data_IF_827970182523
#
_entry.id   IF_827970182523
#
_cell.length_a   1.000
_cell.length_b   1.000
_cell.length_c   1.000
_cell.angle_alpha   90.00
_cell.angle_beta   90.00
_cell.angle_gamma   90.00
#
_symmetry.space_group_name_H-M   'P 1'
#
loop_
_entity.id
_entity.type
_entity.pdbx_description
1 polymer ?
#
# COMPACT_ATOMS: atom_id res chain seq x y z
N UNK A 1 19.65 -5.35 -1.35
CA UNK A 1 19.54 -5.72 -3.40
C UNK A 1 18.00 -6.09 -3.20
N UNK A 2 16.99 -5.01 -3.46
CA UNK A 2 15.58 -5.46 -4.35
C UNK A 2 15.56 -5.80 -5.69
N UNK A 3 15.40 -6.38 -5.96
CA UNK A 3 14.51 -7.26 -7.10
C UNK A 3 13.50 -6.51 -7.51
N UNK A 4 13.98 -5.97 -8.33
CA UNK A 4 12.99 -5.25 -9.48
C UNK A 4 12.62 -6.27 -10.94
N UNK A 5 12.75 -7.61 -10.40
CA UNK A 5 12.88 -8.75 -11.57
C UNK A 5 11.29 -9.33 -10.87
N UNK A 6 10.16 -9.42 -12.21
CA UNK A 6 10.15 -9.56 -12.96
C UNK A 6 8.27 -9.37 -13.32
N UNK A 7 7.74 -8.21 -13.09
CA UNK A 7 6.48 -7.71 -13.45
C UNK A 7 5.98 -7.41 -14.54
N UNK A 8 6.93 -7.48 -15.78
CA UNK A 8 7.14 -7.21 -17.46
C UNK A 8 7.00 -8.12 -18.16
N UNK A 9 7.25 -9.08 -17.89
CA UNK A 9 7.61 -10.77 -18.75
C UNK A 9 5.92 -11.14 -19.34
N UNK A 10 5.19 -10.59 -19.16
CA UNK A 10 3.78 -11.42 -20.03
C UNK A 10 3.05 -9.60 -20.89
N UNK A 11 3.54 -9.81 -21.68
CA UNK A 11 2.58 -9.01 -22.81
C UNK A 11 2.45 -9.32 -23.80
N UNK A 12 1.42 -9.46 -24.26
CA UNK A 12 0.80 -9.82 -25.53
C UNK A 12 0.26 -8.82 -26.72
N UNK A 13 1.18 -8.26 -27.58
CA UNK A 13 0.74 -7.14 -28.84
C UNK A 13 -0.19 -8.62 -29.55
N UNK A 14 -1.63 -8.18 -29.59
CA UNK A 14 -2.18 -9.55 -30.22
C UNK A 14 -2.21 -9.97 -31.83
N UNK A 15 -1.27 -8.44 -32.47
CA UNK A 15 -1.21 -8.44 -33.70
C UNK A 15 -0.45 -8.40 -34.48
N UNK A 16 0.84 -9.59 -35.01
CA UNK A 16 2.12 -9.83 -35.72
C UNK A 16 2.27 -11.37 -35.40
N UNK A 17 3.81 -11.37 -36.01
CA UNK A 17 4.38 -12.16 -35.71
C UNK A 17 5.41 -12.35 -34.72
N UNK A 18 5.63 -13.79 -34.01
CA UNK A 18 6.20 -13.34 -32.49
C UNK A 18 7.29 -12.38 -31.86
N UNK A 19 8.31 -12.37 -33.57
CA UNK A 19 8.86 -11.51 -33.37
C UNK A 19 8.66 -10.35 -32.99
N UNK A 20 7.74 -9.78 -33.85
CA UNK A 20 7.38 -8.30 -34.02
C UNK A 20 6.65 -7.89 -32.30
N UNK A 21 5.83 -9.30 -31.99
CA UNK A 21 5.44 -9.18 -30.38
C UNK A 21 6.52 -8.50 -29.63
N UNK A 22 7.06 -9.41 -29.45
CA UNK A 22 8.53 -9.27 -28.65
C UNK A 22 9.60 -7.97 -29.03
N UNK A 23 9.48 -7.46 -30.10
CA UNK A 23 9.99 -6.32 -30.30
C UNK A 23 9.28 -4.67 -29.86
N UNK A 24 8.60 -4.72 -30.19
CA UNK A 24 7.15 -3.91 -29.68
C UNK A 24 7.27 -3.59 -28.38
N UNK A 25 7.08 -5.06 -27.23
CA UNK A 25 7.17 -5.17 -26.08
C UNK A 25 8.48 -4.62 -25.70
N UNK A 26 9.41 -4.43 -26.39
CA UNK A 26 11.05 -4.06 -26.09
C UNK A 26 10.62 -2.62 -25.81
N UNK A 27 10.17 -2.16 -27.06
CA UNK A 27 9.73 -0.58 -27.09
C UNK A 27 8.69 -0.30 -26.21
N UNK A 28 7.85 -0.83 -26.02
CA UNK A 28 7.37 -0.16 -24.86
C UNK A 28 7.81 0.19 -23.65
N UNK A 29 9.13 -1.42 -23.08
CA UNK A 29 9.32 -0.98 -21.82
C UNK A 29 10.76 0.03 -22.18
N UNK A 30 11.34 0.33 -23.00
CA UNK A 30 12.25 1.71 -23.37
C UNK A 30 11.51 2.81 -22.97
N UNK A 31 10.36 2.72 -23.63
CA UNK A 31 9.24 3.87 -23.20
C UNK A 31 8.96 4.36 -21.78
N UNK A 32 8.40 3.39 -21.28
CA UNK A 32 8.13 3.46 -20.09
C UNK A 32 8.58 3.55 -18.74
N UNK A 33 10.31 2.47 -18.71
CA UNK A 33 11.37 2.30 -17.94
C UNK A 33 12.34 3.54 -17.73
N UNK A 34 12.85 4.08 -19.52
CA UNK A 34 13.51 5.26 -19.36
C UNK A 34 12.66 6.73 -19.42
N UNK A 35 11.19 6.66 -19.38
CA UNK A 35 10.52 7.77 -19.35
C UNK A 35 10.82 8.93 -20.60
N UNK A 36 10.63 7.50 -21.65
CA UNK A 36 11.02 8.77 -23.16
C UNK A 36 9.85 9.03 -23.96
N UNK A 37 9.67 9.88 -24.83
CA UNK A 37 8.78 10.43 -24.97
C UNK A 37 8.31 9.72 -26.20
N UNK A 38 7.12 9.30 -26.32
CA UNK A 38 6.73 8.59 -27.85
C UNK A 38 7.09 9.21 -29.12
N UNK A 39 7.12 10.52 -29.06
CA UNK A 39 8.05 10.85 -30.15
C UNK A 39 8.80 10.30 -30.59
N UNK A 40 9.38 9.45 -30.11
CA UNK A 40 10.67 8.58 -30.22
C UNK A 40 10.25 8.06 -31.47
N UNK A 41 9.13 7.46 -31.45
CA UNK A 41 9.30 6.38 -32.77
C UNK A 41 9.27 7.27 -34.13
N UNK A 42 8.68 8.41 -34.08
CA UNK A 42 9.07 9.31 -35.42
C UNK A 42 10.40 10.09 -35.95
N UNK A 43 11.64 9.75 -34.69
CA UNK A 43 12.47 10.44 -34.70
C UNK A 43 13.24 9.31 -36.18
N UNK A 44 13.61 10.07 -36.98
CA UNK A 44 14.49 9.67 -38.26
C UNK A 44 15.56 8.78 -37.98
N UNK A 45 16.21 9.60 -37.07
CA UNK A 45 18.12 8.07 -36.70
C UNK A 45 17.29 6.63 -36.03
N UNK A 46 16.03 6.90 -35.51
CA UNK A 46 15.29 5.86 -34.79
C UNK A 46 14.73 4.77 -35.48
N UNK A 47 14.21 5.68 -36.28
CA UNK A 47 13.31 4.85 -37.83
C UNK A 47 14.80 3.88 -38.46
N UNK A 48 15.69 4.30 -38.83
CA UNK A 48 16.35 3.99 -39.75
C UNK A 48 17.64 3.33 -39.24
N UNK A 49 17.77 2.93 -37.66
CA UNK A 49 18.37 2.40 -36.85
C UNK A 49 17.40 0.63 -36.74
N UNK A 50 16.07 1.06 -36.55
CA UNK A 50 15.12 -0.08 -36.66
C UNK A 50 15.20 -1.00 -37.47
N UNK A 51 14.67 -0.41 -39.02
CA UNK A 51 14.62 -0.44 -40.23
C UNK A 51 16.06 -1.53 -40.84
N UNK A 52 17.21 -1.01 -40.42
CA UNK A 52 18.57 -1.59 -40.29
C UNK A 52 18.67 -3.26 -39.61
N UNK A 53 18.00 -3.10 -38.32
CA UNK A 53 17.77 -3.86 -37.57
C UNK A 53 17.08 -4.98 -37.59
N UNK A 54 16.11 -4.49 -38.34
CA UNK A 54 14.64 -5.88 -38.84
C UNK A 54 13.88 -4.89 -39.83
N UNK A 55 14.34 -5.11 -41.64
CA UNK A 55 13.63 -4.82 -42.83
C UNK A 55 11.96 -5.17 -42.22
N UNK A 56 11.51 -6.32 -41.69
CA UNK A 56 9.92 -6.85 -41.83
C UNK A 56 9.65 -5.82 -40.96
N UNK A 57 10.11 -5.05 -39.64
CA UNK A 57 9.12 -4.60 -38.21
C UNK A 57 8.58 -3.13 -38.81
N UNK A 58 7.69 -3.17 -38.66
CA UNK A 58 6.72 -1.77 -38.85
C UNK A 58 6.86 -1.54 -37.76
N UNK A 59 7.36 -0.19 -37.50
CA UNK A 59 7.17 0.39 -35.69
C UNK A 59 5.72 0.55 -35.73
N UNK A 60 5.45 0.80 -34.89
CA UNK A 60 3.74 0.72 -34.55
C UNK A 60 3.79 2.29 -34.22
N UNK A 61 2.63 3.46 -34.65
CA UNK A 61 2.20 4.14 -34.40
C UNK A 61 2.28 5.08 -33.50
N UNK A 62 2.58 6.34 -33.17
CA UNK A 62 2.52 7.20 -31.77
C UNK A 62 0.51 6.71 -31.18
N UNK A 63 -0.27 6.76 -32.42
CA UNK A 63 -1.87 6.58 -31.64
C UNK A 63 -1.82 5.56 -31.06
N UNK A 64 -1.14 3.92 -32.13
CA UNK A 64 -1.50 2.70 -31.48
C UNK A 64 -0.77 2.60 -30.08
N UNK A 65 0.46 3.25 -30.16
CA UNK A 65 0.82 2.96 -28.91
C UNK A 65 -0.07 4.12 -27.66
N UNK A 66 -0.71 4.58 -28.12
CA UNK A 66 -0.97 5.92 -26.76
C UNK A 66 -2.92 5.60 -26.25
N UNK A 67 -3.20 4.67 -27.65
CA UNK A 67 -4.57 4.25 -27.25
C UNK A 67 -4.65 2.82 -26.80
N UNK A 68 -3.89 1.97 -27.61
CA UNK A 68 -3.48 0.63 -27.47
C UNK A 68 -2.77 -0.29 -26.91
N UNK A 69 -1.58 0.01 -26.54
CA UNK A 69 -0.85 -0.50 -25.54
C UNK A 69 -0.57 0.06 -24.04
N UNK A 70 -0.14 1.50 -24.16
CA UNK A 70 0.23 1.69 -23.06
C UNK A 70 -1.46 1.99 -21.81
N UNK A 71 -2.76 1.78 -22.24
CA UNK A 71 -3.50 1.60 -21.70
C UNK A 71 -3.79 0.46 -20.94
N UNK A 72 -3.43 -0.96 -21.68
CA UNK A 72 -3.24 -2.22 -21.38
C UNK A 72 -2.32 -2.69 -20.48
N UNK A 73 -1.05 -1.91 -21.19
CA UNK A 73 0.41 -1.95 -19.90
C UNK A 73 -0.11 -1.35 -18.62
N UNK A 74 -0.75 -0.54 -18.50
CA UNK A 74 -1.24 0.40 -17.23
C UNK A 74 -1.89 -0.41 -16.08
N UNK A 75 -3.25 -1.26 -17.24
CA UNK A 75 -4.40 -1.70 -16.24
C UNK A 75 -3.35 -3.10 -16.03
N UNK A 76 -2.42 -3.51 -16.85
CA UNK A 76 -1.84 -5.00 -16.03
C UNK A 76 -1.16 -4.40 -14.89
N UNK A 77 -0.12 -3.47 -14.76
CA UNK A 77 0.71 -2.75 -13.49
C UNK A 77 -0.04 -2.35 -12.78
N UNK A 78 -1.36 -2.05 -12.51
CA UNK A 78 -2.23 -1.28 -11.88
C UNK A 78 -2.65 -2.48 -11.08
N UNK A 79 -3.11 -3.89 -11.79
CA UNK A 79 -3.75 -5.22 -11.07
C UNK A 79 -2.36 -6.04 -10.44
N UNK A 80 -1.01 -5.86 -10.77
CA UNK A 80 -0.02 -6.53 -10.09
C UNK A 80 0.04 -5.97 -9.15
N UNK A 81 0.17 -4.40 -8.95
CA UNK A 81 -0.13 -3.17 -7.80
C UNK A 81 -1.32 -3.63 -6.63
N UNK A 82 -1.99 -4.36 -7.33
CA UNK A 82 -3.87 -4.62 -6.28
C UNK A 82 -3.17 -5.85 -5.77
N UNK A 83 -2.54 -6.75 -6.18
CA UNK A 83 -2.12 -8.04 -6.35
C UNK A 83 -1.34 -8.20 -4.92
N UNK A 84 0.00 -7.18 -4.81
CA UNK A 84 1.08 -7.74 -4.27
C UNK A 84 0.55 -5.77 -2.74
N UNK A 85 -0.79 -5.93 -3.30
CA UNK A 85 -1.25 -4.95 -1.93
C UNK A 85 -2.05 -5.51 -0.93
N UNK A 86 -2.86 -6.65 -2.06
CA UNK A 86 -3.51 -7.90 -1.14
C UNK A 86 -2.85 -9.00 -0.55
N UNK A 87 -1.73 -9.18 -0.88
CA UNK A 87 -0.69 -10.20 -0.32
C UNK A 87 0.14 -9.13 0.66
N UNK A 88 0.41 -8.40 0.60
CA UNK A 88 1.49 -7.29 1.58
C UNK A 88 0.31 -7.30 2.94
N UNK A 89 -1.29 -6.87 2.70
CA UNK A 89 -2.44 -6.70 3.81
C UNK A 89 -2.35 -7.73 4.49
N UNK A 90 -1.96 -9.09 3.82
CA UNK A 90 -2.13 -10.49 4.76
C UNK A 90 -0.85 -10.80 5.41
N UNK A 91 0.23 -10.36 4.79
CA UNK A 91 1.55 -10.54 5.43
C UNK A 91 2.23 -9.41 6.76
N UNK A 92 0.93 -7.99 6.51
CA UNK A 92 0.74 -7.00 7.34
C UNK A 92 -0.21 -7.66 8.59
N UNK A 93 0.08 -8.04 9.70
CA UNK A 93 -1.17 -8.41 10.52
C UNK A 93 -2.41 -7.23 10.50
N UNK A 94 -3.32 -6.94 9.77
CA UNK A 94 -4.34 -5.70 9.98
C UNK A 94 -4.40 -5.78 11.64
N UNK A 95 -4.67 -4.36 11.76
CA UNK A 95 -4.88 -3.73 13.29
C UNK A 95 -5.90 -4.63 13.69
N UNK A 96 -6.08 -5.47 13.96
CA UNK A 96 -7.27 -6.46 14.07
C UNK A 96 -7.29 -7.25 15.15
N UNK A 97 -5.62 -7.37 16.13
CA UNK A 97 -5.37 -8.04 17.09
C UNK A 97 -5.41 -7.33 18.33
N UNK A 98 -5.45 -6.33 18.43
CA UNK A 98 -5.23 -5.57 19.75
C UNK A 98 -6.22 -5.49 20.45
N UNK A 99 -7.65 -5.49 19.83
CA UNK A 99 -9.19 -5.30 20.21
C UNK A 99 -9.59 -6.14 21.19
N UNK A 100 -8.83 -7.08 20.20
CA UNK A 100 -9.36 -8.84 21.38
C UNK A 100 -8.69 -8.78 22.50
N UNK A 101 -7.37 -8.68 22.29
CA UNK A 101 -6.20 -8.24 23.79
C UNK A 101 -7.23 -7.95 24.52
N UNK A 102 -7.53 -6.55 24.28
CA UNK A 102 -8.22 -5.43 24.55
C UNK A 102 -9.50 -6.17 25.60
N UNK A 103 -10.18 -6.52 24.67
CA UNK A 103 -11.32 -6.84 24.94
C UNK A 103 -11.62 -8.21 26.22
N UNK A 104 -10.37 -9.10 25.75
CA UNK A 104 -10.45 -10.38 26.80
C UNK A 104 -9.65 -9.72 28.21
N UNK A 105 -8.58 -8.45 28.46
CA UNK A 105 -8.32 -7.86 29.73
C UNK A 105 -9.08 -7.09 30.02
N UNK A 106 -10.54 -6.39 29.42
CA UNK A 106 -11.47 -6.05 29.82
C UNK A 106 -12.09 -7.11 31.46
N UNK A 107 -11.94 -8.40 31.20
CA UNK A 107 -12.48 -8.95 32.11
C UNK A 107 -11.60 -9.65 33.17
N UNK A 108 -10.09 -9.26 33.43
CA UNK A 108 -9.06 -9.16 34.22
C UNK A 108 -8.83 -8.74 34.69
N UNK A 109 -8.94 -8.36 36.39
CA UNK A 109 -8.47 -7.62 37.72
C UNK A 109 -8.15 -6.07 37.48
N UNK A 110 -8.59 -5.75 36.58
CA UNK A 110 -7.99 -4.25 35.73
C UNK A 110 -8.73 -3.78 36.78
N UNK A 111 -10.12 -3.43 35.95
CA UNK A 111 -11.13 -2.72 37.20
C UNK A 111 -10.96 -2.94 38.59
N UNK A 112 -10.42 -3.95 39.12
CA UNK A 112 -10.57 -4.46 40.72
C UNK A 112 -9.20 -3.36 40.99
N UNK A 113 -8.19 -3.41 40.56
CA UNK A 113 -7.05 -2.58 40.87
C UNK A 113 -7.11 -1.53 40.60
N UNK A 114 -8.15 -0.71 39.89
CA UNK A 114 -8.36 1.12 39.45
C UNK A 114 -9.75 1.34 40.74
N UNK A 115 -10.43 0.22 40.72
CA UNK A 115 -11.56 0.36 41.52
C UNK A 115 -12.56 1.14 40.59
N UNK A 116 -12.50 1.23 39.30
CA UNK A 116 -13.86 1.49 37.99
C UNK A 116 -14.55 0.40 37.92
N UNK A 117 -15.75 0.72 38.01
CA UNK A 117 -16.81 0.30 37.67
C UNK A 117 -16.94 0.23 36.59
N UNK A 118 -18.64 -0.94 35.93
CA UNK A 118 -18.71 -0.83 34.63
C UNK A 118 -19.08 -0.01 34.12
N UNK A 119 -20.24 0.85 35.15
CA UNK A 119 -21.13 1.96 34.90
C UNK A 119 -20.21 3.32 34.82
N UNK A 120 -18.99 3.35 35.73
CA UNK A 120 -17.90 4.68 35.74
C UNK A 120 -17.42 4.75 34.13
N UNK A 121 -16.83 3.58 33.97
CA UNK A 121 -15.66 3.33 32.53
C UNK A 121 -17.40 3.68 31.51
N UNK A 122 -18.08 3.25 30.93
CA UNK A 122 -19.41 4.04 30.00
C UNK A 122 -19.34 5.46 30.37
N UNK A 123 -19.64 5.87 31.47
CA UNK A 123 -19.26 7.26 31.71
C UNK A 123 -18.11 8.14 31.28
N UNK A 124 -17.04 7.18 31.57
CA UNK A 124 -15.79 8.08 30.64
C UNK A 124 -15.65 7.69 29.58
N UNK A 125 -16.46 6.52 28.80
CA UNK A 125 -16.34 6.32 27.19
C UNK A 125 -17.11 7.75 26.79
N UNK A 126 -18.59 8.09 27.30
CA UNK A 126 -18.99 9.25 26.70
C UNK A 126 -18.17 10.41 26.65
N UNK A 127 -17.68 10.79 27.83
CA UNK A 127 -16.82 12.08 27.70
C UNK A 127 -15.24 12.07 27.31
N UNK A 128 -14.83 10.91 26.94
CA UNK A 128 -14.12 11.05 25.60
C UNK A 128 -14.55 10.99 24.28
N UNK A 129 -16.00 10.00 23.66
CA UNK A 129 -15.95 10.09 22.32
C UNK A 129 -16.82 11.83 22.59
N UNK A 130 -17.64 12.43 23.21
CA UNK A 130 -17.35 13.92 22.81
C UNK A 130 -15.92 14.67 22.46
N UNK A 131 -14.99 14.74 23.36
CA UNK A 131 -13.55 15.16 23.39
C UNK A 131 -13.02 14.62 21.99
N UNK A 132 -12.73 13.16 22.00
CA UNK A 132 -12.06 12.40 21.03
C UNK A 132 -11.61 12.85 19.99
N UNK A 133 -10.54 13.19 18.87
CA UNK A 133 -10.57 13.40 17.66
C UNK A 133 -9.56 12.31 16.98
N UNK A 134 -10.45 11.10 16.32
CA UNK A 134 -9.17 10.48 15.92
C UNK A 134 -7.87 10.56 14.96
N UNK A 135 -7.21 10.22 15.34
CA UNK A 135 -6.29 10.11 14.49
C UNK A 135 -7.06 9.18 12.98
N UNK A 136 -6.85 9.74 11.93
CA UNK A 136 -7.69 9.07 10.93
C UNK A 136 -6.52 8.78 9.75
N UNK A 137 -6.20 7.47 9.10
CA UNK A 137 -5.67 6.99 7.73
C UNK A 137 -6.74 6.58 6.85
N UNK A 138 -6.65 7.37 5.99
CA UNK A 138 -7.55 7.13 4.77
C UNK A 138 -9.03 7.27 4.99
N UNK A 139 -9.55 7.85 6.43
CA UNK A 139 -11.00 8.22 6.62
C UNK A 139 -11.63 7.26 7.79
N UNK A 140 -10.93 6.02 7.95
CA UNK A 140 -10.64 5.15 9.14
C UNK A 140 -9.92 5.90 9.96
N UNK A 141 -10.89 5.75 11.59
CA UNK A 141 -9.82 6.10 12.24
C UNK A 141 -9.21 5.02 13.27
N UNK A 142 -7.38 5.02 13.27
CA UNK A 142 -6.85 3.95 13.56
C UNK A 142 -6.90 3.32 15.16
N UNK A 143 -7.26 3.98 15.99
CA UNK A 143 -8.03 3.85 17.44
C UNK A 143 -9.18 4.45 17.82
N UNK A 144 -10.27 3.37 17.89
CA UNK A 144 -11.88 3.68 18.64
C UNK A 144 -11.47 4.84 19.99
N UNK A 145 -12.44 5.60 20.17
CA UNK A 145 -12.31 6.13 21.46
C UNK A 145 -12.58 5.22 22.88
N UNK A 146 -13.02 3.86 22.66
CA UNK A 146 -13.22 2.60 23.30
C UNK A 146 -11.52 2.48 23.83
N UNK A 147 -11.07 1.95 22.69
CA UNK A 147 -9.59 1.63 22.41
C UNK A 147 -8.39 2.46 23.29
N UNK A 148 -8.70 3.82 22.81
CA UNK A 148 -7.60 5.16 23.63
C UNK A 148 -7.87 4.96 24.97
N UNK A 149 -9.42 4.65 25.74
CA UNK A 149 -9.70 4.99 27.16
C UNK A 149 -9.23 3.38 27.41
N UNK A 150 -9.91 2.56 26.89
CA UNK A 150 -8.92 1.40 27.69
C UNK A 150 -7.47 1.31 27.68
N UNK A 151 -6.89 1.41 26.68
CA UNK A 151 -5.11 1.97 26.42
C UNK A 151 -5.04 2.61 27.81
N UNK A 152 -5.29 3.78 27.73
CA UNK A 152 -4.88 4.67 28.98
C UNK A 152 -4.97 4.50 30.21
N UNK A 153 -6.69 3.83 31.02
CA UNK A 153 -6.66 3.16 31.93
C UNK A 153 -5.67 1.85 31.91
N UNK A 154 -5.48 1.13 31.45
CA UNK A 154 -4.14 0.05 31.55
C UNK A 154 -2.48 0.82 31.75
N UNK A 155 -2.37 1.64 30.71
CA UNK A 155 -1.07 2.44 31.52
C UNK A 155 -1.33 3.07 32.76
N UNK A 156 -2.49 3.28 33.35
CA UNK A 156 -2.41 3.87 34.46
C UNK A 156 -2.45 3.02 35.63
N UNK A 157 -3.47 1.60 35.53
CA UNK A 157 -3.48 0.84 36.65
C UNK A 157 -2.24 -0.13 36.54
N UNK A 158 -1.99 -0.57 35.81
CA UNK A 158 -0.28 -1.24 35.22
C UNK A 158 0.97 -0.21 34.92
N UNK A 159 1.65 -0.05 36.00
CA UNK A 159 2.62 0.92 36.05
C UNK A 159 3.50 0.09 35.20
N UNK A 160 3.07 -0.22 34.00
CA UNK A 160 4.01 -0.37 32.74
C UNK A 160 4.71 0.46 31.89
N UNK A 161 5.52 0.67 31.06
CA UNK A 161 6.46 1.37 30.68
C UNK A 161 6.05 1.31 29.77
N UNK A 162 5.80 2.83 28.73
CA UNK A 162 5.52 2.96 26.89
C UNK A 162 6.14 1.89 26.24
N UNK A 163 7.31 0.99 26.68
CA UNK A 163 8.46 0.31 25.66
C UNK A 163 7.79 -1.32 26.04
N UNK A 164 6.99 -1.63 27.37
CA UNK A 164 6.22 -2.68 27.49
C UNK A 164 4.86 -2.83 26.62
N UNK A 165 4.02 -1.46 26.94
CA UNK A 165 2.74 -1.97 25.99
C UNK A 165 3.13 -1.58 24.53
N UNK A 166 4.46 -1.36 24.04
CA UNK A 166 4.62 -0.83 22.81
C UNK A 166 5.10 -2.49 21.88
N UNK A 167 6.16 -3.81 22.97
CA UNK A 167 6.37 -4.37 22.65
C UNK A 167 4.78 -5.60 22.69
N UNK A 168 3.97 -5.19 23.32
CA UNK A 168 2.42 -6.09 23.87
C UNK A 168 1.92 -5.41 22.58
N UNK A 169 1.99 -4.42 22.18
CA UNK A 169 0.76 -4.35 21.65
C UNK A 169 1.18 -3.52 19.84
N UNK A 170 2.65 -3.49 19.78
CA UNK A 170 3.09 -3.16 18.91
C UNK A 170 3.11 -1.57 18.36
N UNK A 171 3.27 -0.75 18.70
CA UNK A 171 2.71 0.53 18.67
C UNK A 171 3.97 1.50 17.66
N UNK A 172 4.71 0.99 17.78
CA UNK A 172 6.32 1.96 17.63
C UNK A 172 6.23 1.48 15.54
N UNK A 173 5.92 -0.07 15.25
CA UNK A 173 5.27 -0.42 13.89
C UNK A 173 4.31 0.44 13.38
N UNK A 174 3.67 0.88 13.51
CA UNK A 174 2.68 1.51 13.78
C UNK A 174 3.20 2.84 13.21
N UNK A 175 4.10 3.89 13.86
CA UNK A 175 4.54 4.96 14.31
C UNK A 175 5.74 5.13 12.59
N UNK A 176 6.46 4.18 12.83
CA UNK A 176 7.60 4.37 11.87
C UNK A 176 7.64 4.04 10.50
N UNK A 177 6.13 3.37 10.47
CA UNK A 177 4.96 3.47 9.15
C UNK A 177 5.14 4.84 8.28
N UNK A 178 4.46 5.52 8.98
CA UNK A 178 3.85 6.85 8.63
C UNK A 178 5.33 8.01 7.56
N UNK A 179 5.17 7.93 6.70
CA UNK A 179 5.62 9.16 5.99
C UNK A 179 5.82 10.77 6.79
N UNK A 180 6.58 10.52 7.35
CA UNK A 180 6.52 11.92 8.31
C UNK A 180 6.72 13.45 7.60
N UNK A 181 5.50 13.83 6.97
CA UNK A 181 5.11 15.04 6.45
C UNK A 181 5.45 15.80 8.11
N UNK A 182 6.61 16.49 8.04
CA UNK A 182 6.95 17.06 9.03
C UNK A 182 6.72 18.20 8.11
N UNK A 183 5.83 19.07 8.27
CA UNK A 183 5.77 20.83 7.93
C UNK A 183 5.72 21.79 9.16
#
# INVERSE_FOLDING_TARGET
MLVHRDAMTDITAEEGSPKEVAITKKLLKLITVNLQPISIVKVQGFQEFVQELDPRYAIPSKRSLMRTNLPKLYEKAKDNVKVALAEARQSHPKQQGFSHHLEEKENLDFFRNLRVTKDTFQLLLGIVDESYKPICDRGTPLVSSKECVQLGLWYLGNKATYREIDELFGLSKVLYSMPCKFS
#
